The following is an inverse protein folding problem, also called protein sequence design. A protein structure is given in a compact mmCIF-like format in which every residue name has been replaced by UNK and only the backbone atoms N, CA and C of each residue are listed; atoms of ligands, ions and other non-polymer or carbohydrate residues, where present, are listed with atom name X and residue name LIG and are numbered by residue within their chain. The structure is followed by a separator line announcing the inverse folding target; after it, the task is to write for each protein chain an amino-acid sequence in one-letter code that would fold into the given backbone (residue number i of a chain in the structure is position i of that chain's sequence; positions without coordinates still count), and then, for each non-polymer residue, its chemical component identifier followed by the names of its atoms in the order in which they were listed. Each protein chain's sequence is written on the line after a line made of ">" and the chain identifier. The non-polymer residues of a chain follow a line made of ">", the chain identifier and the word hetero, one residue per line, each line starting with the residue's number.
data_IF_681329164401
#
_entry.id   IF_681329164401
#
_cell.length_a   1.000
_cell.length_b   1.000
_cell.length_c   1.000
_cell.angle_alpha   90.00
_cell.angle_beta   90.00
_cell.angle_gamma   90.00
#
_symmetry.space_group_name_H-M   'P 1'
#
loop_
_entity.id
_entity.type
_entity.pdbx_description
1 polymer ?
#
# COMPACT_ATOMS: atom_id res chain seq x y z
N UNK A 1 14.92 54.59 -27.15
CA UNK A 1 13.72 53.73 -26.56
C UNK A 1 13.48 53.51 -25.12
N UNK A 2 13.38 54.34 -24.29
CA UNK A 2 13.07 53.59 -22.53
C UNK A 2 11.98 52.72 -22.31
N UNK A 3 12.23 51.40 -22.46
CA UNK A 3 11.54 50.46 -21.88
C UNK A 3 11.10 51.03 -20.34
N UNK A 4 9.59 51.34 -20.16
CA UNK A 4 9.01 51.51 -19.00
C UNK A 4 9.02 50.59 -18.52
N UNK A 5 9.43 50.51 -17.24
CA UNK A 5 9.41 49.79 -16.35
C UNK A 5 8.48 48.89 -15.18
N UNK A 6 7.49 50.22 -15.23
CA UNK A 6 6.23 50.29 -14.72
C UNK A 6 4.64 49.74 -15.53
N UNK A 7 5.20 49.21 -17.19
CA UNK A 7 3.86 49.05 -17.63
C UNK A 7 3.79 47.54 -17.62
N UNK A 8 2.66 47.45 -17.56
CA UNK A 8 2.29 45.82 -18.03
C UNK A 8 2.38 45.02 -18.68
N UNK A 9 2.60 45.65 -19.78
CA UNK A 9 3.39 45.05 -21.40
C UNK A 9 5.18 44.47 -20.57
N UNK A 10 5.78 45.71 -19.76
CA UNK A 10 7.34 45.06 -19.54
C UNK A 10 7.43 43.98 -18.41
N UNK A 11 6.27 44.11 -17.83
CA UNK A 11 5.95 42.47 -16.54
C UNK A 11 5.75 41.46 -17.23
N UNK A 12 4.68 41.51 -18.59
CA UNK A 12 4.42 40.29 -18.61
C UNK A 12 5.20 39.45 -19.58
N UNK A 13 6.13 40.47 -20.56
CA UNK A 13 7.85 40.23 -21.27
C UNK A 13 8.28 39.70 -19.96
N UNK A 14 8.66 40.16 -19.19
CA UNK A 14 9.30 39.84 -18.35
C UNK A 14 9.26 38.79 -17.43
N UNK A 15 8.08 37.80 -17.31
CA UNK A 15 7.88 37.00 -16.71
C UNK A 15 7.96 35.94 -18.14
N UNK A 16 7.41 35.91 -19.14
CA UNK A 16 7.43 35.20 -20.33
C UNK A 16 9.02 34.84 -20.64
N UNK A 17 9.75 35.65 -20.46
CA UNK A 17 11.44 35.29 -20.75
C UNK A 17 11.45 34.52 -19.34
N UNK A 18 10.96 35.15 -18.17
CA UNK A 18 11.91 34.38 -17.27
C UNK A 18 10.78 32.60 -17.00
N UNK A 19 9.65 32.67 -17.21
CA UNK A 19 9.78 31.18 -17.98
C UNK A 19 9.85 30.14 -18.90
N UNK A 20 10.47 31.16 -19.97
CA UNK A 20 11.17 30.26 -20.68
C UNK A 20 12.11 29.89 -20.52
N UNK A 21 13.25 30.81 -19.61
CA UNK A 21 14.64 30.37 -18.67
C UNK A 21 14.68 28.77 -17.69
N UNK A 22 13.30 29.42 -17.73
CA UNK A 22 13.17 28.37 -15.96
C UNK A 22 13.15 27.16 -16.78
N UNK A 23 12.02 26.93 -17.92
CA UNK A 23 11.97 25.74 -18.89
C UNK A 23 12.87 25.22 -19.30
N UNK A 24 13.50 25.75 -20.08
CA UNK A 24 14.82 25.24 -20.54
C UNK A 24 15.65 25.15 -19.69
N UNK A 25 16.31 25.32 -18.61
CA UNK A 25 16.79 24.53 -17.37
C UNK A 25 15.99 23.38 -17.07
N UNK A 26 14.97 23.15 -17.00
CA UNK A 26 14.58 22.01 -16.42
C UNK A 26 14.60 21.07 -17.63
N UNK A 27 14.06 21.25 -18.62
CA UNK A 27 14.70 20.46 -19.66
C UNK A 27 15.37 20.01 -19.94
N UNK A 28 16.72 20.81 -19.77
CA UNK A 28 18.15 20.17 -19.81
C UNK A 28 18.94 19.83 -18.60
N UNK A 29 18.29 20.07 -17.61
CA UNK A 29 18.27 19.27 -16.19
C UNK A 29 17.76 17.71 -16.13
N UNK A 30 16.99 17.72 -16.77
CA UNK A 30 15.66 16.12 -16.97
C UNK A 30 16.59 15.38 -18.15
N UNK A 31 16.52 16.14 -19.24
CA UNK A 31 17.09 15.26 -20.19
C UNK A 31 18.77 14.93 -20.25
N UNK A 32 19.29 15.56 -18.99
CA UNK A 32 21.00 15.13 -18.60
C UNK A 32 20.64 13.91 -17.16
N UNK A 33 19.54 13.99 -16.65
CA UNK A 33 19.18 13.05 -15.41
C UNK A 33 18.17 12.02 -16.05
N UNK A 34 18.00 12.42 -16.87
CA UNK A 34 17.08 10.66 -17.17
C UNK A 34 17.87 9.40 -17.66
N UNK A 35 19.13 9.86 -18.51
CA UNK A 35 20.06 8.78 -18.99
C UNK A 35 20.75 8.36 -17.57
N UNK A 36 21.03 9.14 -16.86
CA UNK A 36 21.36 8.65 -15.43
C UNK A 36 20.86 7.43 -14.15
N UNK A 37 19.27 8.50 -14.18
CA UNK A 37 18.05 7.62 -13.85
C UNK A 37 18.09 6.40 -14.52
N UNK A 38 18.24 6.29 -15.94
CA UNK A 38 17.63 4.95 -16.72
C UNK A 38 19.12 3.70 -16.31
N UNK A 39 20.31 4.12 -16.29
CA UNK A 39 21.44 3.65 -15.92
C UNK A 39 21.56 3.00 -14.52
N UNK A 40 21.22 3.78 -13.04
CA UNK A 40 21.16 3.92 -12.12
C UNK A 40 19.82 2.93 -11.83
N UNK A 41 19.19 2.79 -12.30
CA UNK A 41 17.69 2.30 -12.22
C UNK A 41 18.17 0.51 -12.88
N UNK A 42 18.83 0.70 -13.71
CA UNK A 42 19.41 -0.38 -15.00
C UNK A 42 20.00 -1.44 -13.26
N UNK A 43 20.74 -0.80 -13.06
CA UNK A 43 22.03 -1.31 -11.83
C UNK A 43 21.48 -1.67 -10.53
N UNK A 44 20.62 -1.00 -10.39
CA UNK A 44 19.49 -1.37 -9.31
C UNK A 44 18.97 -2.73 -9.81
N UNK A 45 18.17 -2.53 -10.26
CA UNK A 45 17.36 -3.92 -10.97
C UNK A 45 18.91 -5.25 -10.96
N UNK A 46 20.36 -4.84 -12.17
CA UNK A 46 21.36 -5.44 -11.59
C UNK A 46 21.73 -5.65 -10.44
N UNK A 47 21.91 -4.92 -9.33
CA UNK A 47 22.27 -5.32 -8.02
C UNK A 47 21.42 -6.24 -7.58
N UNK A 48 20.24 -5.95 -7.62
CA UNK A 48 18.80 -6.68 -6.88
C UNK A 48 18.78 -8.38 -7.57
N UNK A 49 18.90 -7.89 -8.79
CA UNK A 49 18.78 -9.96 -9.35
C UNK A 49 20.52 -10.42 -8.55
N UNK A 50 21.34 -10.04 -8.42
CA UNK A 50 22.31 -10.52 -7.62
C UNK A 50 22.59 -10.97 -6.37
N UNK A 51 21.32 -10.08 -5.95
CA UNK A 51 20.98 -10.26 -4.23
C UNK A 51 20.17 -11.72 -3.94
N UNK A 52 18.65 -12.01 -5.09
CA UNK A 52 18.44 -12.40 -5.29
C UNK A 52 18.71 -13.79 -5.56
N UNK A 53 19.58 -13.83 -6.42
CA UNK A 53 20.11 -15.07 -7.08
C UNK A 53 22.04 -15.20 -7.28
N UNK A 54 22.77 -15.39 -6.24
CA UNK A 54 24.01 -14.66 -6.32
C UNK A 54 24.82 -15.53 -7.40
N UNK A 55 25.61 -15.17 -8.19
CA UNK A 55 26.21 -15.76 -9.38
C UNK A 55 25.30 -16.69 -10.11
N UNK A 56 24.20 -15.76 -10.52
CA UNK A 56 23.43 -16.52 -11.45
C UNK A 56 23.56 -15.42 -13.09
N UNK A 57 23.45 -16.33 -13.92
CA UNK A 57 23.27 -15.81 -15.60
C UNK A 57 21.66 -15.05 -15.59
N UNK A 58 21.76 -14.01 -15.96
CA UNK A 58 20.71 -13.52 -16.28
C UNK A 58 20.33 -13.15 -17.48
N UNK A 59 19.42 -13.42 -18.48
CA UNK A 59 18.68 -13.06 -19.77
C UNK A 59 17.26 -12.63 -19.25
N UNK A 60 17.24 -11.18 -20.51
CA UNK A 60 15.59 -10.98 -20.58
C UNK A 60 15.26 -11.27 -21.47
N UNK A 61 13.90 -11.75 -21.16
CA UNK A 61 13.24 -12.43 -22.01
C UNK A 61 12.16 -11.73 -21.70
N UNK A 62 11.34 -10.63 -21.32
CA UNK A 62 10.69 -9.90 -21.32
C UNK A 62 9.75 -9.48 -22.69
N UNK A 63 10.22 -9.55 -23.68
CA UNK A 63 9.40 -9.65 -25.12
C UNK A 63 9.36 -10.73 -25.74
N UNK A 64 9.52 -11.90 -25.56
CA UNK A 64 9.41 -13.67 -25.53
C UNK A 64 8.18 -14.10 -24.46
N UNK A 65 8.18 -13.13 -23.57
CA UNK A 65 6.86 -14.17 -22.34
C UNK A 65 5.79 -12.90 -21.86
N UNK A 66 6.18 -11.83 -22.79
CA UNK A 66 4.75 -10.79 -22.26
C UNK A 66 3.60 -11.14 -22.95
N UNK A 67 3.67 -11.84 -24.20
CA UNK A 67 2.48 -12.03 -24.65
C UNK A 67 1.96 -13.49 -24.03
N UNK A 68 1.97 -14.25 -22.95
CA UNK A 68 1.75 -14.77 -22.42
C UNK A 68 0.74 -14.70 -20.82
N UNK A 69 1.28 -13.23 -20.91
CA UNK A 69 -0.07 -12.40 -20.40
C UNK A 69 -1.45 -12.46 -21.34
N UNK A 70 -2.62 -12.46 -20.17
CA UNK A 70 -3.87 -12.38 -20.89
C UNK A 70 -4.55 -11.48 -19.70
N UNK A 71 -4.58 -9.78 -20.47
CA UNK A 71 -5.89 -9.09 -19.68
C UNK A 71 -6.96 -9.10 -19.99
N UNK A 72 -7.81 -8.89 -19.19
CA UNK A 72 -9.20 -8.58 -18.64
C UNK A 72 -9.51 -6.84 -19.72
N UNK A 73 -10.51 -6.31 -20.25
CA UNK A 73 -11.19 -5.68 -20.76
C UNK A 73 -10.58 -4.17 -20.24
N UNK A 74 -9.65 -3.05 -20.34
CA UNK A 74 -9.46 -2.04 -19.25
C UNK A 74 -8.18 -2.02 -18.13
N UNK A 75 -7.57 -3.22 -18.42
CA UNK A 75 -6.94 -3.70 -17.37
C UNK A 75 -5.11 -3.02 -18.57
N UNK A 76 -4.40 -2.33 -17.04
CA UNK A 76 -2.95 -1.95 -17.55
C UNK A 76 -1.98 -3.24 -17.25
N UNK A 77 -0.96 -3.28 -17.95
CA UNK A 77 0.10 -4.33 -17.99
C UNK A 77 1.16 -3.50 -16.59
N UNK A 78 1.34 -4.34 -15.55
CA UNK A 78 1.88 -4.39 -14.13
C UNK A 78 3.26 -5.04 -14.41
N UNK A 79 3.77 -5.67 -15.58
CA UNK A 79 5.04 -6.49 -15.94
C UNK A 79 6.05 -4.77 -16.72
N UNK A 80 7.47 -4.85 -15.88
CA UNK A 80 8.01 -3.85 -16.27
C UNK A 80 9.27 -4.42 -17.15
N UNK A 81 9.51 -6.26 -16.58
CA UNK A 81 10.75 -7.12 -17.09
C UNK A 81 10.57 -8.72 -16.55
N UNK A 82 11.08 -9.25 -17.04
CA UNK A 82 10.95 -10.85 -17.01
C UNK A 82 12.71 -11.28 -17.63
N UNK A 83 13.23 -11.57 -16.13
CA UNK A 83 14.67 -12.10 -16.41
C UNK A 83 14.70 -13.24 -15.86
N UNK A 84 15.01 -14.52 -16.63
CA UNK A 84 15.42 -15.78 -16.53
C UNK A 84 16.55 -16.14 -15.51
N UNK A 85 16.82 -16.64 -14.57
CA UNK A 85 18.04 -16.79 -13.75
C UNK A 85 18.31 -18.34 -14.26
N UNK A 86 19.81 -18.74 -14.85
CA UNK A 86 19.76 -19.93 -15.65
C UNK A 86 19.83 -21.15 -14.19
N UNK A 87 18.73 -22.14 -14.66
CA UNK A 87 19.06 -22.67 -13.63
C UNK A 87 18.51 -22.68 -12.19
N UNK A 88 18.04 -21.47 -11.85
CA UNK A 88 17.59 -21.16 -10.58
C UNK A 88 15.59 -20.42 -10.53
N UNK A 89 15.71 -19.86 -11.94
CA UNK A 89 14.52 -19.45 -11.96
C UNK A 89 14.06 -18.43 -12.57
N UNK A 90 12.72 -17.86 -12.03
CA UNK A 90 12.40 -16.31 -13.00
C UNK A 90 12.30 -15.38 -11.95
N UNK A 91 12.40 -14.04 -12.61
CA UNK A 91 12.37 -12.96 -11.81
C UNK A 91 11.16 -12.07 -12.82
N UNK A 92 10.16 -11.49 -12.39
CA UNK A 92 9.41 -10.48 -12.65
C UNK A 92 9.90 -8.93 -11.57
N UNK A 93 9.98 -7.97 -13.08
CA UNK A 93 10.05 -6.56 -12.36
C UNK A 93 8.54 -6.27 -12.29
N UNK A 94 8.35 -5.67 -11.34
CA UNK A 94 6.57 -5.13 -11.48
C UNK A 94 6.51 -3.76 -10.95
N UNK A 95 5.56 -2.67 -11.57
CA UNK A 95 4.67 -1.63 -10.94
C UNK A 95 3.56 -1.52 -10.42
N UNK A 96 3.37 -0.74 -9.58
CA UNK A 96 1.68 -0.97 -9.55
C UNK A 96 1.45 0.31 -8.33
N UNK A 97 0.16 1.08 -8.72
CA UNK A 97 -0.06 2.18 -8.06
C UNK A 97 -0.81 1.85 -6.57
N UNK A 98 -0.28 2.18 -5.53
CA UNK A 98 -0.71 2.66 -4.01
C UNK A 98 -1.70 3.21 -3.39
N UNK A 99 -1.79 3.80 -2.64
CA UNK A 99 -2.11 4.71 -1.56
C UNK A 99 -1.37 5.85 -2.48
N UNK A 100 -0.30 6.56 -2.50
CA UNK A 100 0.33 7.34 -3.27
C UNK A 100 0.38 7.45 -5.37
N UNK A 101 0.11 8.36 -5.47
CA UNK A 101 0.05 8.48 -7.10
C UNK A 101 0.65 8.15 -7.56
N UNK A 102 2.30 8.50 -7.03
CA UNK A 102 3.66 8.26 -7.97
C UNK A 102 4.21 6.52 -7.62
N UNK A 103 3.18 5.61 -6.89
CA UNK A 103 3.14 4.36 -7.46
C UNK A 103 4.61 3.78 -6.55
N UNK A 104 5.09 2.47 -6.80
CA UNK A 104 6.11 1.45 -7.22
C UNK A 104 6.17 0.77 -7.55
N UNK A 105 7.34 0.16 -7.80
CA UNK A 105 8.31 -0.80 -8.28
C UNK A 105 8.97 -1.80 -7.52
N UNK A 106 8.88 -3.34 -7.53
CA UNK A 106 9.58 -4.08 -7.55
C UNK A 106 9.50 -5.38 -7.44
N UNK A 107 10.26 -6.59 -7.20
CA UNK A 107 10.56 -7.76 -7.84
C UNK A 107 9.83 -8.58 -7.27
N UNK A 108 9.28 -9.53 -7.66
CA UNK A 108 9.51 -11.38 -7.35
C UNK A 108 9.70 -11.88 -8.04
N UNK A 109 11.09 -13.42 -7.07
CA UNK A 109 10.97 -14.39 -8.11
C UNK A 109 10.39 -15.67 -8.13
N UNK A 110 10.13 -16.05 -8.78
CA UNK A 110 10.29 -17.58 -8.51
C UNK A 110 11.24 -19.11 -8.68
N UNK A 111 11.83 -19.61 -7.79
CA UNK A 111 12.50 -20.72 -8.09
C UNK A 111 11.83 -21.67 -9.10
N UNK A 112 12.18 -22.60 -9.82
CA UNK A 112 11.71 -23.41 -11.24
C UNK A 112 10.57 -24.31 -10.62
N UNK A 113 10.33 -24.82 -8.98
CA UNK A 113 9.25 -25.35 -8.45
C UNK A 113 8.51 -24.51 -8.04
N UNK A 114 8.12 -23.23 -8.46
CA UNK A 114 7.07 -22.64 -8.27
C UNK A 114 7.22 -21.64 -6.63
N UNK A 115 8.06 -22.03 -6.10
CA UNK A 115 8.48 -21.19 -4.62
C UNK A 115 8.98 -19.88 -4.82
N UNK A 116 8.41 -18.93 -4.17
CA UNK A 116 8.76 -17.93 -4.18
C UNK A 116 10.65 -17.28 -3.44
N UNK A 117 11.49 -17.00 -4.54
CA UNK A 117 12.94 -17.30 -4.89
C UNK A 117 13.47 -16.08 -3.94
N UNK A 118 12.55 -15.17 -4.07
CA UNK A 118 13.33 -13.23 -3.68
C UNK A 118 11.59 -12.34 -3.76
N UNK A 119 11.61 -11.50 -2.72
CA UNK A 119 10.99 -10.44 -3.04
C UNK A 119 11.55 -9.15 -2.47
N UNK A 120 11.63 -8.36 -3.22
CA UNK A 120 12.12 -6.99 -3.13
C UNK A 120 11.66 -5.69 -3.76
N UNK A 121 11.74 -4.89 -3.50
CA UNK A 121 11.65 -3.11 -3.62
C UNK A 121 12.62 -2.72 -4.61
N UNK A 122 12.38 -2.24 -5.42
CA UNK A 122 13.00 -0.92 -5.65
C UNK A 122 12.74 0.49 -5.66
N UNK A 123 11.57 0.87 -6.02
CA UNK A 123 11.15 2.46 -5.96
C UNK A 123 9.64 2.43 -5.07
N UNK A 124 9.47 2.95 -4.21
CA UNK A 124 8.35 3.25 -3.38
C UNK A 124 8.24 4.62 -2.89
N UNK A 125 6.62 4.88 -2.74
CA UNK A 125 6.57 6.45 -2.72
C UNK A 125 5.31 6.36 -1.43
N UNK A 126 5.59 4.80 -0.84
CA UNK A 126 4.28 4.76 0.24
C UNK A 126 4.57 5.28 1.57
N UNK A 127 3.25 5.71 2.72
CA UNK A 127 3.51 6.50 3.67
C UNK A 127 4.44 5.58 4.90
N UNK A 128 5.48 6.03 5.17
CA UNK A 128 5.76 5.17 6.20
C UNK A 128 5.19 4.85 7.65
N UNK A 129 4.85 3.01 7.75
CA UNK A 129 4.00 2.88 8.89
C UNK A 129 3.02 2.62 8.64
N UNK A 130 2.85 2.95 7.08
CA UNK A 130 1.16 2.14 6.24
C UNK A 130 2.02 1.21 5.20
N UNK A 131 1.85 2.10 4.13
CA UNK A 131 1.87 1.01 2.73
C UNK A 131 3.25 0.54 2.78
N UNK A 132 4.60 1.35 3.11
CA UNK A 132 6.04 0.72 3.49
C UNK A 132 5.73 -0.54 3.95
N UNK A 133 5.14 -0.82 4.99
CA UNK A 133 4.65 -2.00 5.54
C UNK A 133 4.71 -3.55 4.81
N UNK A 134 4.53 -2.92 3.13
CA UNK A 134 4.01 -4.26 1.87
C UNK A 134 5.68 -4.30 1.58
N UNK A 135 6.39 -3.58 1.89
CA UNK A 135 8.30 -3.87 1.20
C UNK A 135 9.11 -4.34 2.83
N UNK A 136 8.68 -4.42 4.00
CA UNK A 136 9.12 -4.92 5.63
C UNK A 136 9.18 -6.26 6.13
N UNK A 137 9.57 -6.44 7.19
CA UNK A 137 9.36 -7.41 7.94
C UNK A 137 8.51 -7.02 8.68
N UNK A 138 7.12 -8.12 8.71
CA UNK A 138 7.14 -9.57 8.51
C UNK A 138 6.48 -9.70 7.53
N UNK A 139 6.49 -8.72 6.91
CA UNK A 139 5.28 -9.33 5.16
C UNK A 139 5.94 -10.21 4.28
N UNK A 140 7.58 -9.29 4.01
CA UNK A 140 8.26 -9.90 2.89
C UNK A 140 8.82 -11.69 3.46
N UNK A 141 9.14 -11.40 4.72
CA UNK A 141 9.29 -13.42 4.95
C UNK A 141 8.12 -13.60 4.97
N UNK A 142 6.76 -13.68 5.00
CA UNK A 142 5.64 -14.18 4.58
C UNK A 142 5.45 -14.89 3.20
N UNK A 143 5.69 -13.26 2.47
CA UNK A 143 5.84 -13.74 1.18
C UNK A 143 6.69 -14.53 0.56
N UNK A 144 7.81 -14.44 1.06
CA UNK A 144 8.87 -15.85 1.20
C UNK A 144 8.65 -17.17 0.97
N UNK A 145 7.72 -17.69 1.73
CA UNK A 145 6.73 -18.69 2.19
C UNK A 145 6.33 -19.45 0.92
N UNK A 146 5.41 -18.29 -0.02
CA UNK A 146 4.55 -18.95 -1.14
C UNK A 146 5.17 -19.48 -2.12
N UNK A 147 4.04 -19.54 -3.11
CA UNK A 147 4.37 -19.82 -3.91
C UNK A 147 3.57 -19.33 -5.52
N UNK A 148 4.04 -19.95 -6.63
CA UNK A 148 3.23 -18.96 -7.98
C UNK A 148 1.52 -19.46 -7.93
N UNK A 149 1.24 -20.89 -7.38
CA UNK A 149 -0.10 -20.78 -6.80
C UNK A 149 -0.96 -20.10 -5.49
N UNK A 150 -0.30 -19.36 -4.98
CA UNK A 150 -0.79 -18.30 -4.01
C UNK A 150 -1.11 -17.18 -3.90
N UNK A 151 -2.07 -16.53 -3.73
CA UNK A 151 -2.39 -15.43 -3.22
C UNK A 151 -1.57 -14.32 -2.81
N UNK A 152 -1.34 -13.38 -2.70
CA UNK A 152 -0.51 -12.45 -2.10
C UNK A 152 -1.63 -12.14 -0.74
N UNK A 153 -0.67 -11.78 0.44
CA UNK A 153 -1.24 -11.48 1.56
C UNK A 153 -1.78 -10.41 1.68
N UNK A 154 -3.23 -9.38 2.76
CA UNK A 154 -2.93 -8.49 2.56
C UNK A 154 -3.07 -7.87 4.33
N UNK A 155 -2.68 -6.78 4.42
CA UNK A 155 -2.52 -6.22 5.71
C UNK A 155 -3.12 -4.92 6.14
N UNK A 156 -3.81 -5.06 7.36
CA UNK A 156 -4.39 -4.30 8.07
C UNK A 156 -3.98 -2.47 7.80
N UNK A 157 -4.31 -1.54 7.40
CA UNK A 157 -3.68 -0.48 7.74
C UNK A 157 -2.56 -0.17 6.28
N UNK A 158 -2.58 -1.01 5.41
CA UNK A 158 -1.75 -1.02 4.17
C UNK A 158 -2.81 -1.83 2.92
N UNK A 159 -4.06 -2.40 3.13
CA UNK A 159 -4.68 -2.95 2.51
C UNK A 159 -4.60 -2.16 0.86
N UNK A 160 -4.99 -1.31 0.69
CA UNK A 160 -4.67 -0.64 -0.61
C UNK A 160 -3.49 -0.56 -1.28
N UNK A 161 -2.31 -0.67 -0.73
CA UNK A 161 -1.17 -0.89 -1.17
C UNK A 161 -0.84 -2.34 -1.50
N UNK A 162 -1.23 -3.34 -0.25
CA UNK A 162 -1.26 -4.91 -0.42
C UNK A 162 -1.94 -5.42 -1.64
N UNK A 163 -3.10 -4.85 -1.63
CA UNK A 163 -4.26 -4.84 -2.46
C UNK A 163 -3.37 -4.88 -4.28
N UNK A 164 -2.60 -3.71 -4.67
CA UNK A 164 -1.93 -3.22 -5.39
C UNK A 164 -0.76 -4.02 -6.04
N UNK A 165 0.20 -4.92 -4.67
CA UNK A 165 0.73 -5.53 -4.94
C UNK A 165 0.18 -7.07 -5.46
N UNK A 166 -0.72 -7.57 -4.95
CA UNK A 166 -1.18 -8.78 -5.61
C UNK A 166 -1.70 -8.42 -6.55
N UNK A 167 -2.26 -7.44 -7.39
CA UNK A 167 -2.58 -7.54 -8.67
C UNK A 167 -1.68 -7.67 -9.46
N UNK A 168 -0.39 -6.80 -9.18
CA UNK A 168 0.80 -7.12 -10.33
C UNK A 168 1.31 -8.76 -10.05
N UNK A 169 1.59 -9.10 -8.96
CA UNK A 169 1.93 -10.41 -8.41
C UNK A 169 1.03 -11.54 -9.10
N UNK A 170 -0.21 -11.14 -9.20
CA UNK A 170 -1.08 -11.58 -10.39
C UNK A 170 -0.89 -12.26 -11.78
N UNK A 171 -0.37 -10.90 -12.51
CA UNK A 171 0.05 -11.23 -13.47
C UNK A 171 1.49 -11.83 -13.61
N UNK A 172 2.46 -11.91 -13.02
CA UNK A 172 3.46 -12.45 -12.90
C UNK A 172 3.24 -13.90 -12.78
N UNK A 173 2.51 -14.61 -11.64
CA UNK A 173 2.13 -15.79 -11.67
C UNK A 173 1.43 -16.25 -12.67
N UNK A 174 0.36 -15.89 -13.26
CA UNK A 174 0.04 -15.69 -15.01
C UNK A 174 0.76 -16.53 -16.02
N UNK A 175 1.83 -15.35 -15.92
CA UNK A 175 2.76 -15.94 -17.00
C UNK A 175 3.83 -16.98 -16.52
N UNK A 176 4.03 -16.45 -15.54
CA UNK A 176 4.94 -18.15 -14.90
C UNK A 176 4.72 -19.22 -14.80
N UNK A 177 3.20 -19.21 -14.68
CA UNK A 177 2.55 -20.66 -14.34
C UNK A 177 1.99 -21.29 -15.70
N UNK A 178 1.92 -20.35 -16.87
CA UNK A 178 2.02 -20.78 -18.46
C UNK A 178 3.27 -20.99 -18.85
N UNK A 179 4.11 -20.56 -18.61
CA UNK A 179 5.69 -20.95 -19.18
C UNK A 179 5.97 -22.05 -18.33
N UNK A 180 5.97 -22.71 -17.27
CA UNK A 180 6.34 -23.99 -16.69
C UNK A 180 4.86 -24.96 -16.68
N UNK A 181 3.83 -24.50 -17.05
CA UNK A 181 2.56 -25.64 -17.47
C UNK A 181 2.53 -26.15 -16.45
N UNK A 182 2.54 -25.12 -15.11
CA UNK A 182 1.30 -24.92 -13.52
C UNK A 182 -0.09 -24.37 -14.15
N UNK A 183 -0.96 -25.55 -12.73
CA UNK A 183 -1.99 -25.47 -12.93
C UNK A 183 -2.06 -24.75 -11.65
N UNK A 184 -3.12 -23.88 -11.80
CA UNK A 184 -3.59 -22.64 -10.83
C UNK A 184 -5.24 -21.92 -10.52
N UNK A 185 -5.34 -21.80 -9.37
CA UNK A 185 -6.47 -20.78 -10.21
C UNK A 185 -6.45 -19.19 -10.13
N UNK A 186 -6.44 -18.82 -11.32
CA UNK A 186 -6.47 -17.53 -11.78
C UNK A 186 -7.62 -16.51 -11.30
N UNK A 187 -8.39 -16.77 -10.61
CA UNK A 187 -9.99 -16.14 -10.10
C UNK A 187 -9.61 -16.12 -8.33
N UNK A 188 -8.20 -16.85 -8.31
CA UNK A 188 -8.14 -16.88 -6.64
C UNK A 188 -7.81 -15.26 -5.97
N UNK A 189 -8.81 -14.60 -5.29
CA UNK A 189 -8.70 -13.67 -4.54
C UNK A 189 -7.98 -13.70 -3.38
N UNK A 190 -7.00 -12.80 -2.95
CA UNK A 190 -6.04 -12.51 -1.78
C UNK A 190 -6.77 -12.93 -0.41
N UNK A 191 -6.33 -14.23 0.04
CA UNK A 191 -6.88 -14.33 0.98
C UNK A 191 -6.69 -13.02 1.97
N UNK A 192 -7.51 -12.53 2.73
CA UNK A 192 -7.30 -11.46 3.94
C UNK A 192 -5.86 -12.37 5.19
N UNK A 193 -5.09 -11.77 5.76
CA UNK A 193 -4.13 -12.21 6.37
C UNK A 193 -4.95 -12.71 7.52
N UNK A 194 -4.46 -14.24 8.02
CA UNK A 194 -5.46 -14.57 9.00
C UNK A 194 -6.24 -13.64 10.28
N UNK A 195 -6.82 -12.87 10.55
CA UNK A 195 -7.15 -12.31 11.67
C UNK A 195 -6.60 -12.79 12.43
N UNK A 196 -5.94 -12.06 13.19
CA UNK A 196 -5.52 -12.06 14.56
C UNK A 196 -6.37 -12.14 15.95
N UNK A 197 -6.28 -13.83 16.27
CA UNK A 197 -7.53 -14.01 17.04
C UNK A 197 -7.50 -13.01 18.09
N UNK A 198 -9.09 -12.73 18.12
CA UNK A 198 -9.17 -11.63 19.13
C UNK A 198 -9.04 -11.29 20.16
N UNK A 199 -8.05 -10.57 20.64
CA UNK A 199 -7.80 -10.25 22.09
C UNK A 199 -8.34 -9.61 22.82
N UNK A 200 -9.30 -9.40 24.15
CA UNK A 200 -10.01 -9.19 24.80
C UNK A 200 -9.45 -7.49 25.05
N UNK A 201 -10.48 -6.72 24.59
CA UNK A 201 -9.91 -5.02 24.34
C UNK A 201 -9.22 -4.60 25.96
N UNK A 202 -9.30 -5.27 26.55
CA UNK A 202 -8.60 -4.51 28.00
C UNK A 202 -7.06 -4.71 27.72
N UNK A 203 -6.58 -5.45 26.96
CA UNK A 203 -5.04 -6.26 26.54
C UNK A 203 -5.06 -5.65 25.04
N UNK A 204 -5.64 -4.77 24.30
CA UNK A 204 -5.35 -4.07 23.10
C UNK A 204 -4.00 -3.01 23.52
N UNK A 205 -3.27 -2.97 22.65
CA UNK A 205 -2.66 -1.88 22.72
C UNK A 205 -2.91 -0.33 21.64
N UNK A 206 -3.72 0.49 21.75
CA UNK A 206 -4.05 1.40 21.11
C UNK A 206 -3.87 2.52 21.58
N UNK A 207 -2.49 2.69 21.93
CA UNK A 207 -1.61 3.86 22.24
C UNK A 207 -1.16 4.95 20.54
N UNK A 208 -1.32 3.87 19.69
CA UNK A 208 -1.28 4.71 18.16
C UNK A 208 -2.12 6.08 18.04
N UNK A 209 -3.75 5.36 18.55
CA UNK A 209 -4.70 6.08 18.38
C UNK A 209 -4.84 7.21 19.04
N UNK A 210 -3.99 7.17 20.08
CA UNK A 210 -3.67 8.55 21.03
C UNK A 210 -5.09 8.62 21.50
N UNK A 211 -6.07 7.82 22.17
CA UNK A 211 -7.36 8.60 22.28
C UNK A 211 -7.11 8.62 23.62
N UNK A 212 -8.11 9.68 24.02
CA UNK A 212 -8.85 10.45 24.83
C UNK A 212 -10.14 10.78 25.05
N UNK A 213 -10.58 10.65 26.99
CA UNK A 213 -12.16 10.67 27.06
C UNK A 213 -11.81 11.45 28.07
N UNK A 214 -13.00 11.76 28.36
CA UNK A 214 -13.86 12.90 29.14
C UNK A 214 -15.08 12.82 29.51
N UNK A 215 -15.13 12.18 30.87
CA UNK A 215 -16.28 11.92 31.45
C UNK A 215 -17.03 13.73 31.18
N UNK A 216 -18.36 13.27 30.84
CA UNK A 216 -19.59 14.36 30.80
C UNK A 216 -20.51 14.70 31.54
N UNK A 217 -20.78 13.04 31.92
CA UNK A 217 -21.84 12.77 33.05
C UNK A 217 -22.04 11.42 33.68
N UNK A 218 -22.07 11.41 35.03
CA UNK A 218 -22.59 9.94 35.52
C UNK A 218 -23.58 10.32 36.40
N UNK A 219 -24.54 9.81 35.96
CA UNK A 219 -25.48 9.70 37.15
C UNK A 219 -25.81 8.18 38.00
N UNK A 220 -24.69 7.39 38.32
CA UNK A 220 -24.41 6.35 39.08
C UNK A 220 -25.21 5.22 37.84
N UNK A 221 -26.15 4.89 37.30
CA UNK A 221 -26.53 4.31 36.51
C UNK A 221 -26.09 4.43 35.09
N UNK A 222 -25.57 5.54 34.36
CA UNK A 222 -24.79 5.46 33.25
C UNK A 222 -24.26 6.27 33.48
N UNK A 223 -22.92 6.60 32.15
CA UNK A 223 -21.65 6.81 32.13
C UNK A 223 -21.69 7.41 31.17
N UNK A 224 -21.26 9.29 30.57
CA UNK A 224 -21.01 9.25 29.27
C UNK A 224 -19.93 9.78 29.51
N UNK A 225 -19.12 9.65 28.06
CA UNK A 225 -18.12 9.70 27.85
C UNK A 225 -17.46 10.78 26.50
N UNK A 226 -17.18 11.96 26.51
CA UNK A 226 -16.75 12.27 25.25
C UNK A 226 -15.36 12.38 24.68
N UNK A 227 -15.21 11.22 23.90
CA UNK A 227 -13.98 10.63 23.36
C UNK A 227 -13.64 10.90 21.92
N UNK A 228 -11.75 11.41 22.37
CA UNK A 228 -11.70 11.72 20.95
C UNK A 228 -10.32 11.03 20.45
N UNK A 229 -10.44 10.47 19.09
CA UNK A 229 -8.91 9.26 19.30
C UNK A 229 -8.95 9.76 17.54
N UNK A 230 -7.06 9.49 17.26
CA UNK A 230 -6.29 9.49 16.13
C UNK A 230 -7.20 8.27 15.04
N UNK A 231 -7.58 8.91 14.02
CA UNK A 231 -8.00 7.57 13.01
C UNK A 231 -6.63 7.51 11.99
N UNK A 232 -7.02 7.22 10.66
CA UNK A 232 -6.40 7.33 9.41
C UNK A 232 -5.55 8.62 9.34
N UNK A 233 -6.10 9.46 9.33
CA UNK A 233 -5.74 10.90 8.72
C UNK A 233 -6.20 12.02 9.63
N UNK A 234 -6.82 11.76 10.11
CA UNK A 234 -7.37 12.70 11.22
C UNK A 234 -7.76 12.51 12.55
N UNK A 235 -8.36 13.58 13.47
CA UNK A 235 -9.11 13.12 15.09
C UNK A 235 -10.54 13.20 14.60
N UNK A 236 -11.18 11.91 15.37
CA UNK A 236 -12.60 11.23 15.08
C UNK A 236 -12.85 11.71 16.61
N UNK A 237 -14.08 12.32 17.08
CA UNK A 237 -15.03 12.50 18.04
C UNK A 237 -15.97 11.76 17.82
N UNK A 238 -16.54 11.27 19.50
CA UNK A 238 -17.61 10.06 19.59
C UNK A 238 -17.64 10.29 20.83
N UNK A 239 -19.26 10.23 20.98
CA UNK A 239 -19.81 10.33 22.83
C UNK A 239 -19.94 8.61 22.90
N UNK A 240 -19.52 8.29 24.14
CA UNK A 240 -19.82 6.86 24.33
C UNK A 240 -20.55 6.65 25.66
N UNK A 241 -21.92 6.11 25.74
CA UNK A 241 -22.39 5.93 26.75
C UNK A 241 -22.36 4.36 27.17
N UNK A 242 -21.75 4.70 28.62
CA UNK A 242 -21.66 3.41 29.15
C UNK A 242 -22.71 2.96 31.03
N UNK A 243 -23.18 1.78 30.49
CA UNK A 243 -23.62 1.19 31.81
C UNK A 243 -22.72 0.74 32.84
N UNK A 244 -22.89 1.83 34.01
CA UNK A 244 -22.11 1.68 35.57
C UNK A 244 -21.91 0.55 36.05
N UNK A 245 -23.17 -0.75 36.13
CA UNK A 245 -23.34 -1.59 37.11
C UNK A 245 -22.60 -2.95 36.09
N UNK A 246 -22.63 -2.66 34.91
CA UNK A 246 -22.41 -3.67 33.65
C UNK A 246 -21.01 -3.53 33.62
N UNK A 247 -20.40 -1.93 33.47
CA UNK A 247 -18.88 -1.78 33.09
C UNK A 247 -19.20 -2.07 31.08
N UNK A 248 -20.75 -1.99 30.34
CA UNK A 248 -20.39 -2.50 29.22
C UNK A 248 -21.19 -1.34 28.62
N UNK A 249 -20.64 -0.97 27.30
CA UNK A 249 -21.04 -0.03 26.52
C UNK A 249 -22.86 -0.06 25.58
N UNK A 250 -22.99 1.15 26.09
CA UNK A 250 -24.91 1.11 25.61
C UNK A 250 -24.56 1.62 24.16
N UNK A 251 -24.01 2.78 23.75
CA UNK A 251 -24.24 3.30 22.49
C UNK A 251 -23.04 4.02 22.52
N UNK A 252 -22.44 4.14 20.82
CA UNK A 252 -21.34 4.65 20.40
C UNK A 252 -22.11 5.76 19.40
N UNK A 253 -21.41 7.13 19.38
CA UNK A 253 -21.94 8.20 18.65
C UNK A 253 -20.98 8.69 17.70
N UNK A 254 -20.72 8.32 16.70
CA UNK A 254 -19.57 9.47 16.38
C UNK A 254 -20.44 11.18 15.68
N UNK A 255 -19.40 11.88 16.58
CA UNK A 255 -19.62 13.42 16.27
C UNK A 255 -19.14 14.13 15.41
N UNK A 256 -18.06 13.54 15.18
CA UNK A 256 -17.16 14.41 14.38
C UNK A 256 -16.12 12.75 13.53
N UNK A 257 -16.11 12.88 11.98
CA UNK A 257 -15.01 11.89 11.45
C UNK A 257 -14.31 13.09 10.67
N UNK A 258 -12.75 12.76 11.12
CA UNK A 258 -11.83 13.87 10.51
C UNK A 258 -10.99 12.83 9.35
N UNK A 259 -11.06 11.49 9.28
CA UNK A 259 -10.22 10.97 7.52
C UNK A 259 -10.80 11.01 6.63
N UNK A 260 -10.15 10.67 5.85
CA UNK A 260 -10.76 10.84 4.43
C UNK A 260 -12.10 10.76 3.54
N UNK A 261 -12.55 11.04 3.33
CA UNK A 261 -14.06 10.53 2.59
C UNK A 261 -13.87 8.67 1.39
N UNK A 262 -14.38 8.38 2.10
CA UNK A 262 -14.49 6.38 1.80
C UNK A 262 -13.15 6.35 2.04
N UNK A 263 -12.70 6.53 2.99
CA UNK A 263 -11.47 5.83 4.17
C UNK A 263 -11.70 5.83 5.27
N UNK A 264 -12.37 4.09 5.55
CA UNK A 264 -12.64 4.54 7.12
C UNK A 264 -14.39 4.57 7.60
N UNK A 265 -14.94 5.33 6.45
CA UNK A 265 -16.45 6.11 6.93
C UNK A 265 -16.91 4.32 7.68
N UNK A 266 -16.81 3.39 6.75
CA UNK A 266 -18.13 1.86 7.23
C UNK A 266 -17.83 1.94 8.47
N UNK A 267 -16.73 2.55 9.01
CA UNK A 267 -16.43 2.37 10.90
C UNK A 267 -17.33 3.27 11.56
N UNK A 268 -18.17 4.18 10.93
CA UNK A 268 -19.20 4.98 11.75
C UNK A 268 -20.53 4.96 11.42
N UNK A 269 -20.10 3.57 10.65
CA UNK A 269 -21.91 3.24 10.10
C UNK A 269 -22.83 2.78 11.43
N UNK A 270 -24.02 2.55 11.71
CA UNK A 270 -24.23 2.66 13.01
C UNK A 270 -24.40 0.68 13.11
N UNK A 271 -24.98 0.26 12.08
CA UNK A 271 -24.30 -0.98 11.66
C UNK A 271 -23.12 -1.41 12.33
N UNK A 272 -22.14 -1.28 12.44
CA UNK A 272 -20.70 -1.22 12.84
C UNK A 272 -20.48 -0.82 14.06
N UNK A 273 -21.41 0.59 14.80
CA UNK A 273 -21.25 0.86 16.19
C UNK A 273 -22.38 0.34 16.99
N UNK A 274 -23.11 -1.02 16.05
CA UNK A 274 -24.12 -1.37 17.40
C UNK A 274 -23.32 -2.92 17.54
N UNK A 275 -22.09 -3.19 16.95
CA UNK A 275 -20.81 -4.31 17.25
C UNK A 275 -20.86 -4.05 18.84
N UNK A 276 -20.32 -3.14 19.05
CA UNK A 276 -19.88 -3.01 20.51
C UNK A 276 -20.84 -2.63 21.62
N UNK A 277 -22.03 -2.71 21.19
CA UNK A 277 -23.59 -2.73 22.55
C UNK A 277 -23.00 -4.19 23.36
N UNK A 278 -23.14 -3.90 24.72
CA UNK A 278 -22.65 -4.58 25.67
C UNK A 278 -21.31 -5.24 25.90
N UNK A 279 -20.44 -4.84 24.82
CA UNK A 279 -19.00 -5.10 25.03
C UNK A 279 -18.30 -4.36 26.07
N UNK A 280 -17.86 -5.21 26.86
CA UNK A 280 -16.79 -4.87 28.10
C UNK A 280 -15.33 -4.91 28.04
N UNK A 281 -14.49 -4.58 28.97
CA UNK A 281 -12.98 -4.82 28.58
C UNK A 281 -12.51 -6.53 28.10
N UNK A 282 -13.33 -7.32 28.74
CA UNK A 282 -13.22 -9.06 29.05
C UNK A 282 -13.53 -9.21 27.34
N UNK A 283 -14.55 -8.24 26.76
CA UNK A 283 -15.16 -8.80 25.62
C UNK A 283 -13.75 -8.89 24.42
N UNK A 284 -14.06 -9.63 22.89
CA UNK A 284 -12.70 -10.13 22.42
C UNK A 284 -14.05 -9.01 21.19
N UNK A 285 -13.96 -8.14 20.56
CA UNK A 285 -14.67 -7.76 19.79
C UNK A 285 -13.74 -7.44 18.07
N UNK A 286 -13.51 -7.88 17.48
CA UNK A 286 -13.17 -8.25 16.11
C UNK A 286 -12.75 -6.81 15.25
N UNK A 287 -11.39 -6.17 15.70
CA UNK A 287 -10.99 -4.42 15.09
C UNK A 287 -11.13 -4.79 13.39
#
# INVERSE_FOLDING_TARGET
>A
MKIDKTSGVYKACMLGILCAVCGILLSTVNAITAPIIQENALASVKSSLEQIYPGATFTDVTEDKIGLLELKDGEDTLIDGIYNAEGKGTIFTLHSTGYNADGFKFMIAYNNDGSVGGYSVLEQAETAGKGDKAFKDPYVSDVLKLTSSDTMPLITGATITTTAVGKAVDQARQVFNKMNNISYDENATATPAPKAEPVALGKEDFKDNKAECTETSNDGTTAVYACKAHGFEGVNEATVTVDVASKSVKSIEVTKFGDTESVGDQATKAAELEKYKGVTLESKVDS
#
